data_IF_408565154682
#
_entry.id   IF_408565154682
#
_cell.length_a   1.000
_cell.length_b   1.000
_cell.length_c   1.000
_cell.angle_alpha   90.00
_cell.angle_beta   90.00
_cell.angle_gamma   90.00
#
_symmetry.space_group_name_H-M   'P 1'
#
loop_
_entity.id
_entity.type
_entity.pdbx_description
1 polymer ?
#
# COMPACT_ATOMS: atom_id res chain seq x y z
N UNK A 1 36.06 3.34 -16.76
CA UNK A 1 34.95 3.71 -17.27
C UNK A 1 34.24 4.84 -16.50
N UNK A 2 34.48 6.57 -16.73
CA UNK A 2 34.08 7.05 -15.65
C UNK A 2 33.01 7.54 -15.84
N UNK A 3 31.72 7.01 -15.45
CA UNK A 3 30.39 7.42 -15.31
C UNK A 3 30.07 8.32 -14.75
N UNK A 4 30.22 9.50 -15.20
CA UNK A 4 29.85 10.61 -14.25
C UNK A 4 28.26 10.24 -14.67
N UNK A 5 27.27 10.32 -13.67
CA UNK A 5 26.00 9.97 -13.54
C UNK A 5 25.19 11.18 -14.36
N UNK A 6 24.62 11.47 -15.15
CA UNK A 6 23.67 12.75 -15.68
C UNK A 6 22.99 13.40 -14.35
N UNK A 7 23.27 14.43 -14.41
CA UNK A 7 21.88 15.11 -13.13
C UNK A 7 20.95 14.82 -13.10
N UNK A 8 20.13 14.11 -14.08
CA UNK A 8 18.71 13.56 -13.90
C UNK A 8 18.57 12.50 -12.85
N UNK A 9 19.87 11.48 -13.08
CA UNK A 9 20.08 10.22 -12.53
C UNK A 9 20.30 10.39 -11.08
N UNK A 10 21.07 11.62 -10.47
CA UNK A 10 21.60 11.97 -9.49
C UNK A 10 20.64 12.53 -8.55
N UNK A 11 19.74 13.29 -9.24
CA UNK A 11 18.61 13.65 -8.80
C UNK A 11 17.32 12.26 -8.03
N UNK A 12 17.42 11.45 -9.28
CA UNK A 12 16.33 9.89 -9.13
C UNK A 12 17.27 9.82 -7.61
N UNK A 13 18.33 9.36 -7.59
CA UNK A 13 19.10 8.90 -6.87
C UNK A 13 18.75 9.25 -5.34
N UNK A 14 18.93 10.67 -5.67
CA UNK A 14 18.68 11.74 -4.00
C UNK A 14 17.39 11.29 -3.42
N UNK A 15 16.30 11.08 -4.37
CA UNK A 15 15.23 11.36 -4.15
C UNK A 15 14.64 10.07 -3.17
N UNK A 16 15.38 8.70 -3.77
CA UNK A 16 14.95 7.28 -3.75
C UNK A 16 15.58 7.37 -2.38
N UNK A 17 16.76 7.82 -2.15
CA UNK A 17 17.27 7.25 -1.03
C UNK A 17 16.57 8.29 0.21
N UNK A 18 16.32 9.46 -0.07
CA UNK A 18 15.83 10.65 0.37
C UNK A 18 13.36 9.03 0.90
N UNK A 19 13.70 8.94 -0.20
CA UNK A 19 12.10 7.89 0.20
C UNK A 19 12.48 7.19 0.81
N UNK A 20 13.56 5.97 1.00
CA UNK A 20 13.97 4.93 1.84
C UNK A 20 13.72 5.16 3.33
N UNK A 21 14.46 6.64 3.29
CA UNK A 21 14.57 6.82 4.87
C UNK A 21 13.35 7.53 5.49
N UNK A 22 12.72 8.16 4.72
CA UNK A 22 11.89 9.33 5.37
C UNK A 22 10.32 8.54 5.01
N UNK A 23 10.11 7.91 4.00
CA UNK A 23 8.53 7.90 3.70
C UNK A 23 8.44 6.39 3.33
N UNK A 24 9.55 5.66 3.28
CA UNK A 24 8.78 4.05 3.38
C UNK A 24 8.31 3.36 5.10
N UNK A 25 8.79 4.16 6.32
CA UNK A 25 7.97 3.93 7.26
C UNK A 25 6.79 4.35 7.40
N UNK A 26 6.71 5.60 6.90
CA UNK A 26 5.21 6.50 6.77
C UNK A 26 4.07 5.22 5.66
N UNK A 27 4.35 5.04 4.27
CA UNK A 27 4.01 4.22 3.72
C UNK A 27 3.40 2.82 3.90
N UNK A 28 4.41 2.07 4.88
CA UNK A 28 4.23 0.73 4.86
C UNK A 28 2.86 1.10 6.53
N UNK A 29 3.27 1.64 7.57
CA UNK A 29 2.33 2.39 8.39
C UNK A 29 0.54 2.34 7.24
N UNK A 30 0.78 3.14 6.69
CA UNK A 30 -0.40 3.57 6.07
C UNK A 30 -1.23 2.32 5.50
N UNK A 31 -0.16 1.76 4.48
CA UNK A 31 -0.37 0.36 3.95
C UNK A 31 -1.18 -0.63 5.15
N UNK A 32 -0.74 -1.20 6.06
CA UNK A 32 -1.06 -1.64 7.64
C UNK A 32 -2.56 -1.24 8.02
N UNK A 33 -2.84 0.47 7.94
CA UNK A 33 -3.93 0.86 8.43
C UNK A 33 -4.93 0.81 7.49
N UNK A 34 -4.20 0.30 6.29
CA UNK A 34 -5.62 0.86 5.13
C UNK A 34 -6.21 -1.09 5.32
N UNK A 35 -5.07 -1.96 5.45
CA UNK A 35 -5.35 -3.41 5.64
C UNK A 35 -6.18 -3.54 7.02
N UNK A 36 -6.57 -3.36 7.98
CA UNK A 36 -6.83 -3.16 9.33
C UNK A 36 -8.53 -2.51 8.77
N UNK A 37 -8.39 -1.49 8.36
CA UNK A 37 -9.83 -0.74 7.78
C UNK A 37 -10.99 -1.48 7.37
N UNK A 38 -10.11 -2.12 6.30
CA UNK A 38 -10.32 -3.10 4.92
C UNK A 38 -10.59 -4.28 5.66
N UNK A 39 -10.41 -5.00 6.67
CA UNK A 39 -11.04 -5.97 7.87
C UNK A 39 -11.84 -5.20 8.74
N UNK A 40 -11.76 -4.37 9.13
CA UNK A 40 -13.28 -3.84 10.11
C UNK A 40 -14.65 -3.57 9.20
N UNK A 41 -14.26 -2.89 8.18
CA UNK A 41 -15.38 -2.54 7.14
C UNK A 41 -15.95 -4.34 6.73
N UNK A 42 -14.83 -5.09 6.41
CA UNK A 42 -15.90 -6.37 6.18
C UNK A 42 -16.50 -7.23 7.30
N UNK A 43 -16.28 -7.40 8.49
CA UNK A 43 -16.44 -7.45 9.58
C UNK A 43 -17.94 -6.91 9.80
N UNK A 44 -18.06 -5.39 9.62
CA UNK A 44 -19.05 -4.62 10.53
C UNK A 44 -20.22 -5.17 8.80
N UNK A 45 -20.00 -5.05 7.41
CA UNK A 45 -21.01 -5.45 6.75
C UNK A 45 -21.17 -6.93 6.92
N UNK A 46 -20.47 -7.70 7.26
CA UNK A 46 -21.23 -9.27 7.82
C UNK A 46 -21.98 -8.74 8.75
N UNK A 47 -22.03 -8.83 9.68
CA UNK A 47 -22.71 -8.72 11.01
C UNK A 47 -23.96 -7.77 10.22
N UNK A 48 -23.54 -6.99 9.61
CA UNK A 48 -25.46 -6.34 9.70
C UNK A 48 -26.02 -6.94 8.77
N UNK A 49 -25.29 -7.90 7.40
CA UNK A 49 -25.68 -8.73 6.35
C UNK A 49 -26.46 -10.00 7.35
N UNK A 50 -25.89 -10.34 8.29
CA UNK A 50 -26.54 -11.38 9.49
C UNK A 50 -27.39 -11.27 10.27
N UNK A 51 -27.55 -9.69 10.96
CA UNK A 51 -28.67 -9.12 11.58
C UNK A 51 -30.24 -8.99 10.79
N UNK A 52 -29.78 -8.48 9.40
CA UNK A 52 -30.60 -8.57 8.69
C UNK A 52 -30.97 -9.34 7.33
N UNK A 53 -30.89 -10.50 7.52
CA UNK A 53 -30.86 -11.43 6.14
C UNK A 53 -32.65 -11.15 5.53
N UNK A 54 -33.40 -10.96 6.07
CA UNK A 54 -34.56 -11.13 5.49
C UNK A 54 -34.86 -9.64 4.31
N UNK A 55 -33.87 -8.96 4.99
CA UNK A 55 -34.24 -7.27 4.07
C UNK A 55 -33.71 -7.45 3.04
N UNK A 56 -34.14 -6.58 1.81
CA UNK A 56 -33.81 -6.08 0.53
C UNK A 56 -32.83 -4.93 0.48
N UNK A 57 -32.73 -4.57 1.83
CA UNK A 57 -32.01 -3.40 2.31
C UNK A 57 -30.01 -4.05 2.60
N UNK A 58 -30.47 -5.44 2.57
CA UNK A 58 -28.91 -6.06 3.15
C UNK A 58 -28.28 -5.93 2.12
N UNK A 59 -28.67 -6.00 0.24
CA UNK A 59 -27.79 -5.88 -0.67
C UNK A 59 -27.13 -4.70 -0.90
N UNK A 60 -27.66 -3.24 -0.42
CA UNK A 60 -27.42 -2.21 -0.58
C UNK A 60 -26.63 -1.91 0.05
N UNK A 61 -26.04 -2.47 1.59
CA UNK A 61 -24.90 -2.41 2.42
C UNK A 61 -23.60 -3.15 1.83
N UNK A 62 -24.18 -4.92 1.79
CA UNK A 62 -23.49 -5.93 1.73
C UNK A 62 -22.45 -5.67 0.61
N UNK A 63 -23.07 -5.41 -0.41
CA UNK A 63 -22.06 -4.98 -1.66
C UNK A 63 -21.30 -4.20 -1.80
N UNK A 64 -21.25 -2.81 -1.73
CA UNK A 64 -20.77 -1.67 -1.51
C UNK A 64 -19.84 -2.05 -0.20
N UNK A 65 -20.09 -2.49 0.88
CA UNK A 65 -19.08 -3.11 1.90
C UNK A 65 -17.84 -3.62 1.63
N UNK A 66 -18.25 -4.72 0.97
CA UNK A 66 -17.52 -6.19 0.54
C UNK A 66 -16.67 -4.94 -0.82
N UNK A 67 -17.02 -4.91 -1.66
CA UNK A 67 -15.82 -3.73 -2.44
C UNK A 67 -15.01 -2.97 -1.85
N UNK A 68 -15.76 -1.78 -1.15
CA UNK A 68 -14.63 -1.85 -0.18
C UNK A 68 -13.71 -1.91 0.50
N UNK A 69 -13.59 -2.72 0.76
CA UNK A 69 -13.02 -4.11 1.38
C UNK A 69 -12.27 -5.05 0.86
N UNK A 70 -12.25 -5.08 -0.44
CA UNK A 70 -11.48 -5.30 -1.72
C UNK A 70 -10.31 -4.44 -2.15
N UNK A 71 -10.89 -3.39 -1.97
CA UNK A 71 -10.05 -2.18 -2.62
C UNK A 71 -9.36 -1.90 -1.52
N UNK A 72 -9.50 -2.10 -0.31
CA UNK A 72 -8.53 -1.51 0.85
C UNK A 72 -7.44 -3.17 0.93
N UNK A 73 -7.91 -4.12 0.62
CA UNK A 73 -6.75 -5.35 0.59
C UNK A 73 -5.97 -5.33 -0.73
N UNK A 74 -6.46 -4.74 -1.63
CA UNK A 74 -5.72 -4.49 -2.52
C UNK A 74 -4.64 -2.98 -2.69
N UNK A 75 -5.18 -2.32 -2.13
CA UNK A 75 -4.24 -1.19 -1.69
C UNK A 75 -2.96 -1.46 -0.89
N UNK A 76 -3.11 -2.58 -0.27
CA UNK A 76 -2.05 -3.11 0.68
C UNK A 76 -1.38 -4.04 0.02
N UNK A 77 -2.11 -4.98 -1.26
CA UNK A 77 -0.74 -5.96 -2.01
C UNK A 77 -0.55 -5.12 -2.67
N UNK A 78 -0.79 -3.79 -3.31
CA UNK A 78 0.07 -3.16 -4.50
C UNK A 78 0.99 -2.62 -3.79
N UNK A 79 0.83 -1.84 -2.30
CA UNK A 79 1.51 -0.79 -2.00
C UNK A 79 2.33 -1.86 -1.33
N UNK A 80 2.50 -2.52 -0.73
CA UNK A 80 3.51 -3.64 -0.21
C UNK A 80 4.43 -4.24 -1.28
N UNK A 81 3.78 -4.39 -2.29
CA UNK A 81 4.87 -4.89 -3.94
C UNK A 81 5.74 -3.73 -4.52
N UNK A 82 5.12 -2.32 -4.54
CA UNK A 82 5.77 -1.38 -4.85
C UNK A 82 6.94 -0.95 -3.65
N UNK A 83 6.70 -1.21 -2.50
CA UNK A 83 7.22 -0.54 -1.56
C UNK A 83 8.78 -1.43 -1.52
N UNK A 84 8.38 -3.02 -1.47
CA UNK A 84 9.39 -4.31 -1.74
C UNK A 84 10.33 -3.74 -2.38
N UNK A 85 9.76 -4.12 -4.40
CA UNK A 85 10.70 -3.33 -5.31
C UNK A 85 11.54 -2.24 -4.89
N UNK A 86 10.70 -0.94 -4.64
CA UNK A 86 11.58 0.28 -4.47
C UNK A 86 12.73 0.14 -3.27
N UNK A 87 12.52 -0.75 -2.58
CA UNK A 87 13.65 -0.79 -1.16
C UNK A 87 14.44 -1.63 -1.68
N UNK A 88 14.37 -2.74 -2.71
CA UNK A 88 15.74 -3.66 -3.35
C UNK A 88 16.20 -2.46 -3.66
N UNK A 89 16.08 -1.54 -4.98
CA UNK A 89 16.92 -1.01 -5.63
C UNK A 89 17.24 0.17 -4.60
N UNK A 90 16.90 0.49 -3.82
CA UNK A 90 17.76 1.82 -2.96
C UNK A 90 19.01 0.98 -2.31
N UNK A 91 18.47 -0.29 -1.76
CA UNK A 91 19.97 -1.01 -1.37
C UNK A 91 20.68 -1.41 -2.28
N UNK A 92 20.54 -2.07 -3.32
CA UNK A 92 21.53 -2.39 -4.55
C UNK A 92 22.48 -0.83 -4.79
N UNK A 93 21.52 -0.11 -4.94
CA UNK A 93 22.28 1.66 -5.49
C UNK A 93 23.53 1.56 -4.22
N UNK A 94 23.02 1.90 -3.03
CA UNK A 94 23.62 2.14 -1.36
C UNK A 94 24.79 1.48 -1.37
N UNK A 95 25.01 0.06 -2.18
CA UNK A 95 25.96 -0.82 -2.45
C UNK A 95 27.07 -0.76 -3.38
N UNK A 96 26.45 -0.17 -4.39
CA UNK A 96 27.24 0.30 -5.24
C UNK A 96 27.55 1.69 -5.47
N UNK A 97 27.50 2.64 -4.40
CA UNK A 97 28.09 3.63 -3.97
C UNK A 97 28.83 4.01 -3.34
N UNK A 98 28.73 2.59 -2.13
CA UNK A 98 29.71 2.66 -1.12
C UNK A 98 31.26 2.10 -1.23
#
# INVERSE_FOLDING_TARGET
MNTKLENDEQDFVRDLLAWEQRRRPLEWLLSNLALVLGGVVILVTIFYTLRHLTDRLVFWVTVPGFLLGVVFVGIYYFGGKRIKERHRVAVILKKLMA
#
